data_IF_576881353885
#
_entry.id   IF_576881353885
#
_cell.length_a   1.000
_cell.length_b   1.000
_cell.length_c   1.000
_cell.angle_alpha   90.00
_cell.angle_beta   90.00
_cell.angle_gamma   90.00
#
_symmetry.space_group_name_H-M   'P 1'
#
loop_
_entity.id
_entity.type
_entity.pdbx_description
1 polymer ?
#
# COMPACT_ATOMS: atom_id res chain seq x y z
N UNK A 1 1.73 7.01 -19.63
CA UNK A 1 0.39 7.07 -19.06
C UNK A 1 1.07 6.00 -17.62
N UNK A 2 0.81 6.62 -16.27
CA UNK A 2 1.63 6.56 -15.32
C UNK A 2 1.06 5.32 -14.74
N UNK A 3 1.43 3.85 -14.41
CA UNK A 3 1.00 2.87 -14.08
C UNK A 3 0.88 3.19 -12.24
N UNK A 4 0.69 1.92 -11.12
CA UNK A 4 0.48 1.64 -10.08
C UNK A 4 1.65 1.34 -9.95
N UNK A 5 2.33 0.32 -10.77
CA UNK A 5 3.19 -0.83 -10.76
C UNK A 5 4.41 0.38 -10.48
N UNK A 6 4.46 0.99 -11.27
CA UNK A 6 6.21 1.78 -11.75
C UNK A 6 6.11 2.85 -10.18
N UNK A 7 4.73 3.45 -9.95
CA UNK A 7 4.84 4.33 -8.92
C UNK A 7 5.50 3.49 -7.62
N UNK A 8 4.79 2.64 -7.47
CA UNK A 8 4.53 1.54 -6.18
C UNK A 8 6.13 1.23 -6.23
N UNK A 9 6.80 0.77 -7.39
CA UNK A 9 7.81 0.16 -8.00
C UNK A 9 9.60 1.16 -7.37
N UNK A 10 9.19 2.57 -8.08
CA UNK A 10 10.32 3.68 -7.54
C UNK A 10 10.11 3.51 -6.09
N UNK A 11 8.73 3.69 -5.09
CA UNK A 11 8.74 4.21 -3.69
C UNK A 11 9.80 2.97 -3.13
N UNK A 12 9.51 1.90 -3.61
CA UNK A 12 10.43 0.47 -2.86
C UNK A 12 11.43 -0.06 -3.47
N UNK A 13 11.63 0.35 -4.41
CA UNK A 13 12.61 0.02 -5.20
C UNK A 13 12.64 -1.12 -5.97
N UNK A 14 11.67 -1.15 -6.31
CA UNK A 14 11.50 -2.98 -7.12
C UNK A 14 11.47 -2.64 -8.75
N UNK A 15 11.21 -4.26 -9.15
CA UNK A 15 11.15 -4.38 -10.18
C UNK A 15 10.14 -3.48 -11.01
N UNK A 16 9.96 -2.99 -12.08
CA UNK A 16 9.22 -2.58 -12.75
C UNK A 16 7.84 -3.39 -13.78
N UNK A 17 8.38 -4.24 -14.04
CA UNK A 17 8.07 -5.59 -14.55
C UNK A 17 7.52 -6.70 -13.57
N UNK A 18 6.61 -6.23 -12.17
CA UNK A 18 5.51 -7.13 -11.67
C UNK A 18 4.46 -7.36 -12.04
N UNK A 19 3.57 -8.68 -11.76
CA UNK A 19 2.61 -8.44 -12.12
C UNK A 19 1.90 -7.56 -10.55
N UNK A 20 0.24 -7.55 -10.85
CA UNK A 20 -0.46 -7.39 -9.63
C UNK A 20 -0.08 -8.09 -8.51
N UNK A 21 -0.20 -9.15 -8.31
CA UNK A 21 -0.24 -10.39 -7.31
C UNK A 21 1.02 -10.50 -6.92
N UNK A 22 2.30 -10.42 -7.37
CA UNK A 22 4.06 -10.23 -7.56
C UNK A 22 4.06 -8.73 -6.24
N UNK A 23 3.43 -7.40 -6.95
CA UNK A 23 3.25 -6.45 -6.30
C UNK A 23 2.36 -6.57 -5.10
N UNK A 24 1.70 -7.27 -4.99
CA UNK A 24 0.95 -7.60 -3.40
C UNK A 24 1.83 -8.20 -2.89
N UNK A 25 2.12 -9.10 -3.05
CA UNK A 25 2.90 -10.35 -2.21
C UNK A 25 3.98 -9.84 -1.62
N UNK A 26 5.09 -8.92 -2.65
CA UNK A 26 5.98 -8.18 -1.63
C UNK A 26 5.81 -7.23 -1.20
N UNK A 27 4.46 -5.91 -0.89
CA UNK A 27 3.91 -5.08 -0.37
C UNK A 27 3.94 -5.71 1.05
N UNK A 28 2.80 -7.18 0.67
CA UNK A 28 2.62 -7.78 2.24
C UNK A 28 4.16 -8.33 3.38
N UNK A 29 4.70 -8.68 2.45
CA UNK A 29 6.06 -8.93 2.98
C UNK A 29 6.87 -8.00 4.11
N UNK A 30 6.93 -6.95 2.68
CA UNK A 30 7.45 -5.06 3.12
C UNK A 30 6.59 -4.66 4.65
N UNK A 31 5.37 -4.35 4.34
CA UNK A 31 4.23 -4.16 5.62
C UNK A 31 4.37 -4.94 7.02
N UNK A 32 4.41 -6.69 6.71
CA UNK A 32 4.51 -7.56 7.83
C UNK A 32 5.79 -7.24 8.85
N UNK A 33 7.17 -7.05 8.41
CA UNK A 33 8.02 -6.44 8.52
C UNK A 33 8.06 -5.18 9.15
N UNK A 34 7.17 -4.09 8.56
CA UNK A 34 7.00 -3.16 9.55
C UNK A 34 6.17 -2.93 10.19
N UNK A 35 5.00 -3.94 10.56
CA UNK A 35 3.81 -4.18 11.78
C UNK A 35 5.32 -4.69 12.64
N UNK A 36 6.32 -5.63 12.52
CA UNK A 36 6.55 -6.17 14.18
C UNK A 36 7.96 -5.22 14.13
N UNK A 37 8.79 -5.19 13.36
CA UNK A 37 10.05 -4.30 13.74
C UNK A 37 9.98 -2.64 13.39
N UNK A 38 8.96 -1.76 12.88
CA UNK A 38 9.07 -0.67 12.74
C UNK A 38 7.86 -0.11 12.08
N UNK A 39 6.94 0.58 13.44
CA UNK A 39 5.53 0.40 13.33
C UNK A 39 5.73 2.37 12.76
N UNK A 40 6.40 2.54 13.35
CA UNK A 40 6.72 4.27 13.64
C UNK A 40 6.88 4.59 11.82
N UNK A 41 7.72 3.78 11.63
CA UNK A 41 8.55 4.10 9.74
C UNK A 41 6.71 3.09 8.59
N UNK A 42 6.24 2.45 9.06
CA UNK A 42 4.80 1.98 8.61
C UNK A 42 3.87 3.21 9.07
N UNK A 43 3.81 3.99 9.80
CA UNK A 43 2.84 4.96 9.69
C UNK A 43 3.27 6.05 9.16
N UNK A 44 4.61 6.19 8.91
CA UNK A 44 5.13 7.42 8.15
C UNK A 44 5.14 7.26 6.50
N UNK A 45 4.91 5.90 5.72
CA UNK A 45 4.67 5.52 4.85
C UNK A 45 3.07 5.12 4.46
N UNK A 46 2.18 4.97 5.12
CA UNK A 46 1.27 5.35 5.00
C UNK A 46 0.05 6.73 4.84
N UNK A 47 1.10 7.32 5.81
CA UNK A 47 0.50 9.21 5.65
C UNK A 47 0.85 10.08 4.50
N UNK A 48 2.23 9.63 4.18
CA UNK A 48 3.01 10.23 2.88
C UNK A 48 1.79 9.61 1.53
N UNK A 49 1.27 8.54 2.03
CA UNK A 49 1.02 8.11 0.33
C UNK A 49 -0.58 8.09 1.07
N UNK A 50 -1.32 8.63 1.78
CA UNK A 50 -2.31 9.74 1.85
C UNK A 50 -3.31 8.47 2.12
N UNK A 51 -2.86 7.60 3.03
CA UNK A 51 -3.92 6.27 3.39
C UNK A 51 -4.77 6.94 4.87
N UNK A 52 -6.15 6.73 4.59
CA UNK A 52 -7.19 7.74 5.57
C UNK A 52 -6.58 6.04 6.89
N UNK A 53 -6.01 6.74 8.02
CA UNK A 53 -5.88 6.60 9.71
C UNK A 53 -6.71 5.76 10.18
N UNK A 54 -8.38 6.74 9.92
CA UNK A 54 -9.75 5.90 10.72
C UNK A 54 -9.86 4.99 10.12
N UNK A 55 -9.80 5.18 8.77
CA UNK A 55 -10.43 3.91 7.86
C UNK A 55 -9.03 2.56 7.92
N UNK A 56 -7.94 2.81 8.17
CA UNK A 56 -7.31 1.59 8.44
C UNK A 56 -7.32 1.16 9.83
N UNK A 57 -7.29 1.98 10.62
CA UNK A 57 -7.91 1.76 12.35
C UNK A 57 -9.05 0.66 11.78
N UNK A 58 -10.04 1.05 11.21
CA UNK A 58 -11.29 -0.22 11.34
C UNK A 58 -11.14 -0.83 10.44
N UNK A 59 -10.54 -1.24 9.72
CA UNK A 59 -9.98 -2.50 8.59
C UNK A 59 -9.27 -3.12 9.26
N UNK A 60 -8.70 -2.57 10.41
CA UNK A 60 -7.72 -3.60 11.35
C UNK A 60 -8.71 -4.38 12.65
N UNK A 61 -9.60 -3.71 13.14
CA UNK A 61 -10.44 -3.98 14.02
C UNK A 61 -11.43 -4.81 12.99
N UNK A 62 -12.21 -4.43 12.12
CA UNK A 62 -12.92 -5.82 11.48
C UNK A 62 -12.58 -7.00 10.41
N UNK A 63 -11.21 -6.57 10.70
CA UNK A 63 -10.31 -7.91 10.30
C UNK A 63 -9.35 -8.53 11.27
N UNK A 64 -9.84 -8.70 12.14
CA UNK A 64 -9.43 -9.56 13.20
C UNK A 64 -8.55 -11.33 12.60
N UNK A 65 -9.37 -11.71 11.58
CA UNK A 65 -9.06 -12.87 10.97
C UNK A 65 -8.62 -13.00 9.98
N UNK A 66 -7.25 -11.72 9.55
CA UNK A 66 -6.72 -11.77 8.43
C UNK A 66 -5.56 -10.86 9.54
N UNK A 67 -4.18 -11.31 8.32
CA UNK A 67 -2.83 -10.61 9.16
C UNK A 67 -2.81 -9.28 8.72
N UNK A 68 -2.81 -8.21 9.98
CA UNK A 68 -2.70 -6.60 9.25
C UNK A 68 -1.86 -6.13 8.04
N UNK A 69 -0.90 -6.93 7.79
CA UNK A 69 -0.36 -6.89 6.70
C UNK A 69 -0.83 -6.78 5.17
N UNK A 70 -1.89 -7.86 5.05
CA UNK A 70 -2.43 -8.19 4.10
C UNK A 70 -3.37 -6.86 4.10
N UNK A 71 -4.33 -6.71 4.89
CA UNK A 71 -5.15 -5.40 4.97
C UNK A 71 -4.28 -3.42 5.03
N UNK A 72 -3.24 -4.16 5.17
CA UNK A 72 -2.65 -2.66 5.32
C UNK A 72 -1.87 -2.60 3.39
N UNK A 73 -1.30 -3.89 2.87
CA UNK A 73 -1.15 -3.75 1.30
C UNK A 73 -2.38 -3.20 0.69
N UNK A 74 -3.30 -3.88 0.81
CA UNK A 74 -4.69 -3.57 -0.27
C UNK A 74 -5.18 -2.20 -0.18
N UNK A 75 -4.99 -1.78 1.54
CA UNK A 75 -5.29 -0.50 1.15
C UNK A 75 -4.11 0.37 0.46
N UNK A 76 -3.07 0.57 0.70
CA UNK A 76 -1.91 1.29 -0.23
C UNK A 76 -2.11 1.34 -1.20
N UNK A 77 -2.43 -0.29 -1.84
CA UNK A 77 -2.48 -0.41 -3.19
C UNK A 77 -3.85 0.12 -3.82
N UNK A 78 -5.14 0.52 -3.14
CA UNK A 78 -6.21 0.75 -3.68
C UNK A 78 -6.11 2.29 -3.18
N UNK A 79 -4.96 3.22 -2.66
CA UNK A 79 -4.91 4.46 -2.76
C UNK A 79 -4.36 4.67 -3.82
N UNK A 80 -2.92 4.19 -4.14
CA UNK A 80 -2.38 4.39 -5.23
C UNK A 80 -3.32 4.44 -6.89
N UNK A 81 -4.12 3.29 -6.90
CA UNK A 81 -5.04 3.46 -8.24
C UNK A 81 -5.87 4.08 -7.90
N UNK A 82 -6.17 4.70 -6.69
CA UNK A 82 -7.31 6.33 -6.94
C UNK A 82 -6.55 7.14 -6.85
N UNK A 83 -5.15 7.46 -6.72
CA UNK A 83 -4.76 8.30 -7.21
C UNK A 83 -3.74 8.80 -8.53
N UNK A 84 -3.70 7.43 -9.06
CA UNK A 84 -3.42 6.93 -10.39
C UNK A 84 -4.71 7.61 -11.59
N UNK A 85 -6.19 7.07 -11.13
CA UNK A 85 -7.66 7.74 -12.06
C UNK A 85 -7.56 9.07 -11.64
N UNK A 86 -7.36 9.99 -10.50
CA UNK A 86 -7.86 11.04 -10.42
C UNK A 86 -6.49 12.11 -11.21
N UNK A 87 -5.44 11.42 -11.51
CA UNK A 87 -4.55 12.07 -12.17
C UNK A 87 -4.95 11.68 -13.97
N UNK A 88 -5.46 10.95 -14.34
CA UNK A 88 -6.15 10.58 -15.38
C UNK A 88 -7.48 11.35 -16.00
N UNK A 89 -8.29 11.77 -15.03
CA UNK A 89 -9.27 12.48 -15.11
C UNK A 89 -9.01 13.77 -15.04
N UNK A 90 -8.07 14.40 -14.82
CA UNK A 90 -7.79 16.10 -14.61
C UNK A 90 -6.48 16.26 -15.57
N UNK A 91 -5.96 15.34 -16.24
CA UNK A 91 -4.83 15.37 -17.45
C UNK A 91 -5.06 15.49 -18.52
#
# INVERSE_FOLDING_TARGET
MTSVITIISKDFDLPENLTDSQLRDVLVKAFAYLVEDDFSKLLQILYRADVDQYKLKELLENNSDLPAADVIADAYIARQKAKVETWKKYS
#
